data_IF_386323834315
#
_entry.id   IF_386323834315
#
_cell.length_a   1.000
_cell.length_b   1.000
_cell.length_c   1.000
_cell.angle_alpha   90.00
_cell.angle_beta   90.00
_cell.angle_gamma   90.00
#
_symmetry.space_group_name_H-M   'P 1'
#
loop_
_entity.id
_entity.type
_entity.pdbx_description
1 polymer ?
#
# COMPACT_ATOMS: atom_id res chain seq x y z
N UNK A 1 23.58 6.25 -15.04
CA UNK A 1 23.58 6.36 -13.52
C UNK A 1 23.37 4.95 -12.54
N UNK A 2 24.47 4.71 -11.58
CA UNK A 2 23.81 3.62 -10.81
C UNK A 2 23.06 3.75 -9.69
N UNK A 3 22.39 2.70 -9.69
CA UNK A 3 21.06 2.77 -8.32
C UNK A 3 21.54 3.28 -7.02
N UNK A 4 22.87 2.96 -6.87
CA UNK A 4 24.20 3.43 -6.15
C UNK A 4 23.78 5.18 -5.09
N UNK A 5 24.18 6.09 -6.79
CA UNK A 5 23.91 7.50 -6.66
C UNK A 5 22.23 7.79 -6.39
N UNK A 6 21.79 7.18 -6.25
CA UNK A 6 19.85 7.41 -6.26
C UNK A 6 20.12 7.10 -4.28
N UNK A 7 20.53 6.13 -4.10
CA UNK A 7 20.43 5.90 -2.56
C UNK A 7 21.39 6.73 -1.32
N UNK A 8 22.66 7.10 -2.17
CA UNK A 8 23.32 8.11 -1.61
C UNK A 8 23.16 9.02 -1.37
N UNK A 9 22.11 10.06 -2.23
CA UNK A 9 21.62 11.06 -2.31
C UNK A 9 20.43 10.97 -1.12
N UNK A 10 19.47 9.48 -0.99
CA UNK A 10 18.18 9.49 -0.53
C UNK A 10 19.27 9.19 1.29
N UNK A 11 20.09 8.85 1.49
CA UNK A 11 21.04 8.68 2.65
C UNK A 11 20.86 9.33 3.11
N UNK A 12 22.13 10.40 2.53
CA UNK A 12 22.38 11.63 2.81
C UNK A 12 21.21 12.86 3.12
N UNK A 13 19.88 12.79 2.48
CA UNK A 13 19.23 13.64 3.00
C UNK A 13 18.22 13.10 4.36
N UNK A 14 18.19 12.01 4.26
CA UNK A 14 17.45 11.95 6.07
C UNK A 14 18.12 10.43 6.58
N UNK A 15 17.89 10.38 7.82
CA UNK A 15 18.39 9.28 8.61
C UNK A 15 16.80 7.94 8.96
N UNK A 16 16.19 8.60 8.93
CA UNK A 16 14.55 7.72 8.79
C UNK A 16 15.23 6.57 7.55
N UNK A 17 14.88 5.22 8.32
CA UNK A 17 14.65 3.92 7.70
C UNK A 17 13.36 3.74 6.82
N UNK A 18 12.60 4.20 7.19
CA UNK A 18 10.56 4.01 6.28
C UNK A 18 11.19 5.05 5.02
N UNK A 19 11.44 6.59 5.69
CA UNK A 19 11.61 7.01 4.15
C UNK A 19 12.46 7.05 3.54
N UNK A 20 13.88 6.13 3.37
CA UNK A 20 14.71 5.87 2.64
C UNK A 20 13.99 4.74 2.04
N UNK A 21 13.38 3.93 2.47
CA UNK A 21 13.02 2.70 1.35
C UNK A 21 11.97 3.11 1.08
N UNK A 22 11.05 3.86 1.47
CA UNK A 22 9.73 4.99 0.49
C UNK A 22 10.55 5.25 -0.82
N UNK A 23 11.12 6.47 -0.56
CA UNK A 23 12.04 7.04 -1.49
C UNK A 23 12.62 5.97 -2.83
N UNK A 24 13.35 5.17 -2.00
CA UNK A 24 13.36 4.08 -3.11
C UNK A 24 12.51 3.38 -3.91
N UNK A 25 11.83 3.26 -3.40
CA UNK A 25 10.68 2.38 -4.00
C UNK A 25 9.76 3.05 -5.17
N UNK A 26 9.63 4.38 -4.34
CA UNK A 26 8.98 5.67 -5.42
C UNK A 26 9.88 5.49 -6.54
N UNK A 27 11.49 5.77 -6.17
CA UNK A 27 12.09 6.14 -7.48
C UNK A 27 11.97 4.88 -8.42
N UNK A 28 12.40 3.66 -7.99
CA UNK A 28 12.11 2.59 -8.52
C UNK A 28 11.34 2.16 -9.05
N UNK A 29 9.50 2.40 -9.21
CA UNK A 29 8.24 2.72 -9.71
C UNK A 29 7.93 3.63 -10.48
N UNK A 30 8.50 4.87 -10.46
CA UNK A 30 8.44 5.73 -11.27
C UNK A 30 9.46 5.84 -12.58
N UNK A 31 10.77 5.42 -12.08
CA UNK A 31 11.83 5.56 -13.08
C UNK A 31 12.52 4.41 -13.53
N UNK A 32 12.70 3.49 -12.42
CA UNK A 32 14.04 2.26 -11.98
C UNK A 32 15.07 2.86 -11.74
N UNK A 33 14.99 4.25 -11.07
CA UNK A 33 16.09 5.24 -10.56
C UNK A 33 16.67 5.60 -11.66
N UNK A 34 15.66 5.67 -12.71
CA UNK A 34 16.49 6.45 -13.83
C UNK A 34 16.47 8.03 -13.87
N UNK A 35 17.37 8.63 -13.69
CA UNK A 35 17.54 10.05 -13.46
C UNK A 35 17.32 11.27 -14.72
N UNK A 36 17.71 9.86 -15.93
CA UNK A 36 17.37 10.72 -17.47
C UNK A 36 15.97 10.34 -17.82
N UNK A 37 15.21 9.88 -17.06
CA UNK A 37 13.91 9.08 -17.22
C UNK A 37 12.91 10.55 -17.33
N UNK A 38 11.83 10.36 -18.69
CA UNK A 38 11.50 11.70 -18.87
C UNK A 38 9.57 10.81 -19.58
N UNK A 39 8.84 11.63 -19.02
CA UNK A 39 7.44 10.76 -18.98
C UNK A 39 6.29 12.10 -19.23
N UNK A 40 5.51 11.13 -19.47
CA UNK A 40 4.08 12.36 -19.75
C UNK A 40 4.22 13.64 -21.19
N UNK A 41 4.38 12.94 -22.30
CA UNK A 41 4.91 13.48 -23.20
C UNK A 41 6.64 14.84 -23.31
N UNK A 42 6.85 14.66 -22.13
CA UNK A 42 8.01 15.36 -22.07
C UNK A 42 7.58 16.20 -20.71
N UNK A 43 6.44 16.09 -19.85
CA UNK A 43 6.68 16.92 -18.86
C UNK A 43 6.84 16.52 -17.44
N UNK A 44 7.55 15.16 -17.34
CA UNK A 44 7.72 14.53 -15.97
C UNK A 44 9.11 14.52 -16.28
N UNK A 45 9.83 14.53 -15.17
CA UNK A 45 11.52 14.23 -15.13
C UNK A 45 11.79 13.39 -14.19
N UNK A 46 13.19 13.05 -13.99
CA UNK A 46 14.38 12.61 -13.29
C UNK A 46 13.81 11.26 -12.39
N UNK A 47 14.49 10.71 -11.46
CA UNK A 47 14.07 9.51 -10.47
C UNK A 47 12.36 9.26 -10.28
N UNK A 48 11.79 10.55 -10.00
CA UNK A 48 10.76 10.56 -9.16
C UNK A 48 9.61 11.41 -10.38
N UNK A 49 9.63 11.30 -11.67
CA UNK A 49 8.50 11.84 -12.44
C UNK A 49 8.08 12.91 -12.28
N UNK A 50 9.22 13.97 -11.92
CA UNK A 50 8.48 15.11 -11.44
C UNK A 50 7.81 15.81 -12.36
N UNK A 51 6.16 16.03 -12.31
CA UNK A 51 5.39 16.84 -13.42
C UNK A 51 6.06 18.05 -13.15
N UNK A 52 6.31 19.09 -14.74
CA UNK A 52 6.53 20.72 -13.79
C UNK A 52 5.40 21.12 -14.65
N UNK A 53 4.40 21.14 -14.66
CA UNK A 53 3.44 21.66 -15.28
C UNK A 53 2.99 22.31 -13.57
N UNK A 54 3.38 21.76 -12.70
CA UNK A 54 2.55 21.46 -11.68
C UNK A 54 3.62 22.52 -10.43
N UNK A 55 4.85 22.50 -10.61
CA UNK A 55 5.88 23.01 -9.99
C UNK A 55 6.82 24.13 -10.64
N UNK A 56 6.48 25.00 -10.73
CA UNK A 56 6.98 26.12 -11.72
C UNK A 56 8.50 26.64 -11.44
N UNK A 57 8.67 26.32 -10.00
CA UNK A 57 9.92 26.56 -9.67
C UNK A 57 11.23 25.71 -9.82
N UNK A 58 10.52 24.20 -10.52
CA UNK A 58 11.21 23.08 -10.74
C UNK A 58 11.59 23.34 -12.27
N UNK A 59 12.78 23.14 -13.00
CA UNK A 59 13.33 22.82 -13.90
C UNK A 59 13.72 21.45 -14.21
N UNK A 60 13.65 21.15 -15.39
CA UNK A 60 13.71 19.56 -15.92
C UNK A 60 15.48 18.97 -15.41
N UNK A 61 16.51 20.49 -15.95
CA UNK A 61 17.53 19.84 -15.04
C UNK A 61 17.50 19.79 -13.55
N UNK A 62 16.72 20.56 -12.58
CA UNK A 62 17.06 20.13 -11.31
C UNK A 62 16.30 18.81 -11.04
N UNK A 63 14.68 18.52 -12.05
CA UNK A 63 14.36 17.36 -11.83
C UNK A 63 15.24 16.09 -11.98
N UNK A 64 16.05 16.09 -12.89
CA UNK A 64 17.29 14.96 -13.28
C UNK A 64 18.54 14.56 -12.07
N UNK A 65 19.13 16.03 -11.66
CA UNK A 65 19.63 16.03 -10.65
C UNK A 65 19.21 15.50 -9.23
N UNK A 66 20.07 14.25 -9.22
CA UNK A 66 19.25 13.17 -7.97
C UNK A 66 19.26 14.27 -6.49
N UNK A 67 20.19 15.01 -6.03
CA UNK A 67 20.32 15.60 -4.81
C UNK A 67 19.37 16.40 -4.68
N UNK A 68 18.60 17.49 -5.51
CA UNK A 68 17.95 18.31 -5.51
C UNK A 68 16.12 17.11 -5.65
N UNK A 69 16.20 16.50 -6.51
CA UNK A 69 15.24 15.76 -6.67
C UNK A 69 14.55 15.05 -5.20
N UNK A 70 15.92 14.95 -4.69
CA UNK A 70 15.63 14.11 -3.37
C UNK A 70 15.16 14.65 -2.67
N UNK A 71 16.11 15.90 -2.36
CA UNK A 71 15.07 17.15 -1.54
C UNK A 71 14.80 17.71 -1.43
N UNK A 72 13.54 18.04 -2.99
CA UNK A 72 12.57 18.74 -3.33
C UNK A 72 11.25 17.46 -2.77
N UNK A 73 11.57 16.19 -2.87
CA UNK A 73 10.50 15.02 -2.74
C UNK A 73 10.46 14.71 -1.20
N UNK A 74 11.40 14.95 -0.57
CA UNK A 74 12.11 14.78 0.81
C UNK A 74 10.26 14.78 1.51
N UNK A 75 10.00 15.94 1.87
CA UNK A 75 8.93 16.37 2.66
C UNK A 75 7.97 15.70 2.59
N UNK A 76 7.42 15.08 1.20
CA UNK A 76 6.31 14.52 0.58
C UNK A 76 6.21 13.16 1.42
N UNK A 77 7.47 12.71 0.98
CA UNK A 77 7.30 11.19 1.56
C UNK A 77 7.89 11.57 3.31
N UNK A 78 8.36 12.04 4.39
CA UNK A 78 7.98 12.01 5.49
C UNK A 78 6.83 12.25 5.45
N UNK A 79 5.90 12.84 5.27
CA UNK A 79 4.55 13.14 5.35
C UNK A 79 3.70 11.51 5.22
N UNK A 80 3.95 11.08 4.10
CA UNK A 80 3.66 10.10 3.36
C UNK A 80 4.04 8.68 4.63
N UNK A 81 4.84 8.36 4.84
CA UNK A 81 5.42 7.73 6.05
C UNK A 81 4.74 7.13 7.22
N UNK A 82 4.34 8.82 7.60
CA UNK A 82 3.24 8.77 8.81
C UNK A 82 1.99 8.28 8.51
N UNK A 83 1.47 8.27 7.61
CA UNK A 83 0.18 7.73 6.93
C UNK A 83 -0.32 6.20 6.57
N UNK A 84 1.14 5.63 6.61
CA UNK A 84 1.42 3.84 6.36
C UNK A 84 0.82 3.53 7.88
N UNK A 85 0.21 2.76 8.31
CA UNK A 85 -0.26 1.95 9.68
C UNK A 85 1.07 1.62 10.07
N UNK A 86 1.81 1.13 11.32
CA UNK A 86 2.89 0.31 11.69
C UNK A 86 2.92 -1.12 11.40
N UNK A 87 1.43 -1.52 11.39
CA UNK A 87 1.13 -2.38 11.44
C UNK A 87 1.69 -3.41 10.02
N UNK A 88 1.48 -2.49 8.81
CA UNK A 88 1.89 -2.86 7.42
C UNK A 88 3.36 -2.93 7.25
N UNK A 89 4.24 -2.25 7.78
CA UNK A 89 5.88 -2.31 7.87
C UNK A 89 6.07 -3.55 8.64
N UNK A 90 5.60 -4.03 9.93
CA UNK A 90 6.15 -5.63 10.03
C UNK A 90 5.43 -6.82 9.03
N UNK A 91 4.32 -6.42 8.56
CA UNK A 91 3.88 -7.48 7.64
C UNK A 91 4.42 -7.67 6.18
N UNK A 92 4.42 -6.42 5.36
CA UNK A 92 4.76 -6.43 4.13
C UNK A 92 5.47 -5.04 3.64
N UNK A 93 6.51 -4.96 4.00
CA UNK A 93 7.33 -3.31 4.15
C UNK A 93 7.59 -3.03 2.82
N UNK A 94 7.46 -3.93 1.63
CA UNK A 94 7.42 -3.80 0.40
C UNK A 94 6.26 -2.74 0.13
N UNK A 95 5.19 -3.28 0.33
CA UNK A 95 3.88 -2.88 0.00
C UNK A 95 3.36 -1.68 1.27
N UNK A 96 4.38 -1.55 2.25
CA UNK A 96 4.27 -0.28 3.02
C UNK A 96 4.81 0.79 2.38
N UNK A 97 6.20 1.14 1.69
CA UNK A 97 7.08 1.38 1.09
C UNK A 97 5.98 2.31 0.10
N UNK A 98 5.22 1.56 -0.92
CA UNK A 98 4.74 1.75 -1.94
C UNK A 98 3.89 2.18 -1.70
N UNK A 99 3.19 1.60 -0.88
CA UNK A 99 1.83 2.60 -0.42
C UNK A 99 1.95 3.79 0.35
N UNK A 100 3.14 4.98 1.10
CA UNK A 100 3.78 5.69 1.38
C UNK A 100 4.49 6.36 -0.48
N UNK A 101 4.79 5.75 -0.97
CA UNK A 101 5.54 6.68 -2.17
C UNK A 101 3.89 6.76 -2.88
N UNK A 102 2.98 6.30 -3.16
CA UNK A 102 1.54 6.79 -3.25
C UNK A 102 0.70 7.84 -3.13
N UNK A 103 1.04 7.78 -1.14
CA UNK A 103 0.58 9.19 -1.23
C UNK A 103 1.26 10.46 -1.14
N UNK A 104 2.92 9.86 -1.33
CA UNK A 104 4.01 11.07 -2.09
C UNK A 104 3.23 11.57 -2.69
N UNK A 105 3.10 10.95 -3.90
CA UNK A 105 3.29 11.37 -5.60
C UNK A 105 2.01 11.27 -6.37
N UNK A 106 1.31 10.88 -5.40
CA UNK A 106 -0.64 10.80 -5.64
C UNK A 106 -0.89 10.45 -7.11
N UNK A 107 -0.66 9.36 -7.44
CA UNK A 107 -0.71 8.99 -8.54
C UNK A 107 -2.10 8.79 -8.89
N UNK A 108 -2.89 8.29 -10.06
CA UNK A 108 -4.42 8.02 -10.05
C UNK A 108 -4.72 7.08 -9.33
N UNK A 109 -3.74 5.69 -9.40
CA UNK A 109 -4.12 4.56 -9.30
C UNK A 109 -3.07 4.18 -8.29
N UNK A 110 -3.31 3.53 -7.73
CA UNK A 110 -2.31 2.37 -6.43
C UNK A 110 -1.22 1.48 -7.82
N UNK A 111 0.27 1.67 -7.76
CA UNK A 111 0.90 0.51 -8.02
C UNK A 111 0.30 -0.91 -7.77
N UNK A 112 0.51 -1.59 -9.08
CA UNK A 112 0.21 -3.18 -9.52
C UNK A 112 1.19 -4.10 -8.15
N UNK A 113 0.74 -4.44 -7.55
CA UNK A 113 1.13 -5.58 -7.14
C UNK A 113 2.11 -6.05 -7.27
N UNK A 114 2.36 -7.07 -8.30
CA UNK A 114 3.38 -7.52 -9.56
C UNK A 114 4.60 -6.96 -9.60
N UNK A 115 4.16 -5.42 -9.76
CA UNK A 115 5.15 -4.37 -9.97
C UNK A 115 5.90 -4.35 -8.64
N UNK A 116 5.22 -3.71 -7.32
CA UNK A 116 5.69 -3.62 -5.81
C UNK A 116 6.52 -5.20 -5.92
N UNK A 117 6.14 -5.94 -6.10
CA UNK A 117 6.60 -7.50 -5.87
C UNK A 117 8.01 -7.37 -6.22
N UNK A 118 8.20 -7.27 -7.64
CA UNK A 118 9.31 -6.92 -8.58
C UNK A 118 10.92 -5.51 -7.99
N UNK A 119 10.16 -4.82 -7.73
CA UNK A 119 10.57 -3.77 -7.53
C UNK A 119 11.26 -3.64 -5.87
N UNK A 120 10.75 -4.55 -5.25
CA UNK A 120 11.18 -4.77 -3.83
C UNK A 120 12.86 -5.23 -3.50
N UNK A 121 12.99 -6.31 -4.30
CA UNK A 121 14.23 -7.04 -3.62
C UNK A 121 15.70 -6.33 -4.64
N UNK A 122 15.44 -5.20 -5.28
CA UNK A 122 16.20 -3.91 -5.97
C UNK A 122 16.34 -2.80 -4.99
N UNK A 123 14.85 -2.71 -4.42
CA UNK A 123 15.21 -1.41 -3.34
C UNK A 123 16.24 -2.08 -1.85
N UNK A 124 16.04 -3.42 -1.44
CA UNK A 124 16.75 -4.41 -0.57
C UNK A 124 18.25 -4.60 -0.97
N UNK A 125 18.58 -5.17 -2.08
CA UNK A 125 20.34 -4.65 -2.70
C UNK A 125 20.63 -3.72 -2.69
N UNK A 126 20.13 -1.92 -2.92
CA UNK A 126 20.23 -1.10 -2.77
C UNK A 126 20.31 -0.62 -1.29
N UNK A 127 19.68 -0.83 -0.87
CA UNK A 127 20.21 -0.47 0.91
C UNK A 127 21.02 -1.51 1.88
N UNK A 128 21.43 -2.46 0.88
CA UNK A 128 22.40 -3.18 1.85
C UNK A 128 23.91 -2.39 0.86
N UNK A 129 23.86 -2.58 -0.38
CA UNK A 129 25.13 -1.88 -0.86
C UNK A 129 25.10 -0.49 -0.50
N UNK A 130 24.69 0.32 0.03
CA UNK A 130 24.46 2.18 0.40
C UNK A 130 25.05 1.99 2.14
N UNK A 131 24.94 0.98 2.55
CA UNK A 131 25.45 1.00 3.95
C UNK A 131 27.38 1.46 3.51
N UNK A 132 27.53 3.10 4.57
CA UNK A 132 28.86 3.45 4.55
C UNK A 132 30.01 1.80 4.72
N UNK A 133 30.50 1.38 3.77
CA UNK A 133 31.26 0.92 4.22
C UNK A 133 32.13 1.76 5.10
N UNK A 134 32.49 1.55 6.64
CA UNK A 134 33.58 2.32 7.04
C UNK A 134 34.65 2.21 6.94
N UNK A 135 35.45 2.72 6.04
CA UNK A 135 36.97 2.82 5.01
C UNK A 135 37.51 1.78 5.88
N UNK A 136 37.20 0.37 5.63
CA UNK A 136 38.35 -0.13 5.52
C UNK A 136 38.36 -0.66 3.84
N UNK A 137 39.89 -0.64 3.93
CA UNK A 137 39.68 -0.79 2.09
C UNK A 137 39.43 -2.12 1.78
N UNK A 138 38.93 -2.27 1.08
CA UNK A 138 38.73 -3.50 0.50
C UNK A 138 39.43 -4.77 0.32
N UNK A 139 39.81 -6.06 0.87
CA UNK A 139 40.80 -6.96 0.28
C UNK A 139 40.04 -7.12 -0.87
N UNK A 140 41.05 -6.73 -2.07
CA UNK A 140 41.77 -7.06 -3.51
C UNK A 140 40.84 -8.59 -3.89
N UNK A 141 39.27 -8.87 -4.09
CA UNK A 141 39.19 -10.45 -4.42
C UNK A 141 38.74 -10.38 -5.86
N UNK A 142 39.81 -10.58 -6.69
CA UNK A 142 39.79 -10.86 -8.11
C UNK A 142 39.19 -12.25 -8.25
N UNK A 143 37.68 -12.10 -8.79
CA UNK A 143 36.82 -12.90 -9.08
C UNK A 143 35.88 -12.80 -9.76
N UNK A 144 35.33 -13.31 -11.10
CA UNK A 144 34.50 -12.68 -12.08
C UNK A 144 33.10 -13.57 -11.44
N UNK A 145 32.68 -12.71 -10.34
CA UNK A 145 30.94 -13.42 -9.93
C UNK A 145 30.37 -12.50 -10.54
N UNK A 146 29.70 -13.45 -11.66
CA UNK A 146 27.97 -12.59 -12.24
C UNK A 146 26.74 -13.13 -10.80
N UNK A 147 26.42 -12.09 -10.92
CA UNK A 147 25.06 -11.61 -9.57
C UNK A 147 24.49 -12.45 -10.55
N UNK A 148 24.10 -13.69 -10.02
CA UNK A 148 22.95 -14.58 -10.29
C UNK A 148 21.78 -14.11 -9.17
N UNK A 149 20.66 -13.76 -10.36
CA UNK A 149 19.24 -13.49 -9.53
C UNK A 149 18.94 -14.32 -8.58
N UNK A 150 18.23 -14.07 -7.37
CA UNK A 150 17.89 -15.40 -6.68
C UNK A 150 17.20 -16.71 -7.09
N UNK A 151 17.42 -17.81 -6.89
CA UNK A 151 16.80 -18.65 -7.50
C UNK A 151 15.82 -19.35 -6.47
N UNK A 152 14.47 -19.34 -6.61
CA UNK A 152 13.61 -19.95 -5.58
C UNK A 152 13.56 -21.23 -5.40
N UNK A 153 14.57 -21.85 -5.81
CA UNK A 153 14.91 -23.34 -5.72
C UNK A 153 15.98 -23.25 -4.23
N UNK A 154 16.70 -22.16 -3.80
CA UNK A 154 17.75 -22.14 -3.04
C UNK A 154 16.87 -21.71 -1.55
N UNK A 155 15.88 -22.06 -0.83
CA UNK A 155 15.28 -21.98 -0.14
C UNK A 155 15.94 -23.23 1.12
N UNK A 156 16.29 -22.76 2.38
CA UNK A 156 16.34 -23.78 2.55
C UNK A 156 14.76 -24.93 3.33
N UNK A 157 15.07 -26.09 2.81
CA UNK A 157 13.78 -26.73 2.82
C UNK A 157 12.58 -26.54 3.97
N UNK A 158 13.51 -25.80 5.12
CA UNK A 158 12.60 -25.69 6.40
C UNK A 158 11.69 -24.05 6.24
N UNK A 159 11.99 -23.08 5.33
CA UNK A 159 11.48 -21.89 4.66
C UNK A 159 10.50 -22.10 3.56
N UNK A 160 10.58 -22.85 2.99
CA UNK A 160 9.77 -23.77 1.55
C UNK A 160 8.98 -24.12 2.24
N UNK A 161 9.14 -25.09 3.14
CA UNK A 161 7.20 -25.47 3.76
C UNK A 161 6.90 -24.91 4.85
N UNK A 162 7.38 -23.48 5.64
CA UNK A 162 6.93 -22.10 6.22
C UNK A 162 5.90 -21.74 4.89
N UNK A 163 6.73 -21.57 3.84
CA UNK A 163 5.98 -20.52 2.77
C UNK A 163 4.61 -21.71 2.28
N UNK A 164 5.33 -22.25 2.30
CA UNK A 164 3.87 -23.43 1.76
C UNK A 164 2.97 -23.79 2.60
N UNK A 165 3.26 -23.37 3.97
CA UNK A 165 2.11 -23.92 4.85
C UNK A 165 1.23 -22.86 5.07
N UNK A 166 2.57 -22.14 5.33
CA UNK A 166 1.15 -20.68 6.17
C UNK A 166 1.25 -19.71 4.98
N UNK A 167 1.68 -19.47 3.96
CA UNK A 167 1.33 -18.61 2.54
C UNK A 167 -0.15 -18.27 2.11
N UNK A 168 -1.12 -19.74 2.24
CA UNK A 168 -2.62 -19.57 2.47
C UNK A 168 -3.06 -19.12 3.37
N UNK A 169 -2.23 -19.00 4.51
CA UNK A 169 -2.37 -18.47 6.10
C UNK A 169 -2.57 -16.74 5.74
N UNK A 170 -1.37 -16.34 5.66
CA UNK A 170 -0.99 -15.13 5.29
C UNK A 170 -1.74 -14.29 4.33
N UNK A 171 -1.94 -15.06 2.99
CA UNK A 171 -2.82 -14.77 2.06
C UNK A 171 -4.56 -14.37 2.20
N UNK A 172 -5.12 -15.20 3.43
CA UNK A 172 -6.11 -15.45 4.24
C UNK A 172 -6.52 -14.60 4.85
N UNK A 173 -5.25 -13.84 5.90
CA UNK A 173 -5.28 -12.76 6.83
C UNK A 173 -5.18 -11.59 6.18
N UNK A 174 -4.53 -11.31 4.93
CA UNK A 174 -4.62 -10.36 4.10
C UNK A 174 -5.74 -9.47 3.77
N UNK A 175 -6.74 -11.22 3.17
CA UNK A 175 -7.93 -11.06 2.61
C UNK A 175 -8.95 -10.37 3.88
N UNK A 176 -9.03 -11.14 4.91
CA UNK A 176 -9.59 -11.12 6.19
C UNK A 176 -9.30 -9.46 6.75
N UNK A 177 -8.28 -9.26 6.78
CA UNK A 177 -7.98 -7.80 7.05
C UNK A 177 -8.20 -6.58 6.13
N UNK A 178 -8.54 -6.96 4.49
CA UNK A 178 -9.18 -6.32 3.65
C UNK A 178 -10.72 -6.13 3.90
N UNK A 179 -11.06 -7.42 4.35
CA UNK A 179 -12.62 -7.50 4.20
C UNK A 179 -13.16 -7.07 5.74
N UNK A 180 -12.51 -6.67 6.91
CA UNK A 180 -12.47 -6.04 8.03
C UNK A 180 -12.81 -4.65 7.62
N UNK A 181 -11.30 -3.97 6.55
CA UNK A 181 -10.72 -2.83 6.48
C UNK A 181 -12.45 -2.56 6.20
N UNK A 182 -12.33 -3.24 4.58
CA UNK A 182 -14.17 -2.74 4.12
C UNK A 182 -15.33 -2.76 5.05
N UNK A 183 -15.56 -3.79 5.62
CA UNK A 183 -16.78 -4.11 6.63
C UNK A 183 -16.54 -2.75 7.43
N UNK A 184 -15.39 -2.32 7.96
CA UNK A 184 -15.45 -1.22 9.20
C UNK A 184 -16.00 0.24 8.92
N UNK A 185 -14.90 0.37 7.38
CA UNK A 185 -15.43 1.63 6.79
C UNK A 185 -16.60 1.61 5.95
N UNK A 186 -17.32 0.54 5.39
CA UNK A 186 -18.64 0.83 5.30
C UNK A 186 -19.78 0.76 6.58
N UNK A 187 -19.41 0.09 7.25
CA UNK A 187 -20.56 -0.03 8.47
C UNK A 187 -20.92 0.99 9.27
N UNK A 188 -19.39 1.93 9.70
CA UNK A 188 -19.39 3.41 10.07
C UNK A 188 -19.72 4.51 9.81
N UNK A 189 -20.06 4.27 8.38
CA UNK A 189 -20.79 5.69 7.72
C UNK A 189 -21.73 5.55 7.98
N UNK A 190 -22.23 7.35 8.51
CA UNK A 190 -23.44 7.48 9.22
C UNK A 190 -24.65 6.99 8.40
N UNK A 191 -24.51 7.12 6.86
CA UNK A 191 -25.51 6.85 6.05
C UNK A 191 -25.68 5.33 6.02
N UNK A 192 -24.42 4.35 6.38
CA UNK A 192 -25.50 3.16 6.50
C UNK A 192 -25.88 2.56 7.73
N UNK A 193 -25.90 3.33 8.66
CA UNK A 193 -26.65 2.95 9.79
C UNK A 193 -28.27 3.21 9.89
N UNK A 194 -28.42 4.75 9.07
CA UNK A 194 -29.63 4.73 8.85
C UNK A 194 -30.66 3.99 7.72
N UNK A 195 -30.20 3.07 7.33
CA UNK A 195 -30.26 1.83 6.63
C UNK A 195 -30.64 1.01 7.25
N UNK A 196 -29.66 0.26 7.59
CA UNK A 196 -29.86 -0.84 8.87
C UNK A 196 -30.82 -0.37 9.69
N UNK A 197 -30.50 0.66 10.27
CA UNK A 197 -31.91 0.91 11.31
C UNK A 197 -33.62 0.83 10.88
N UNK A 198 -33.52 1.64 9.23
CA UNK A 198 -34.76 1.52 8.38
C UNK A 198 -35.46 0.05 8.24
N UNK A 199 -34.40 -0.80 7.99
CA UNK A 199 -34.43 -2.18 7.51
C UNK A 199 -35.03 -2.83 8.97
N UNK A 200 -34.41 -2.78 9.82
CA UNK A 200 -34.77 -3.56 11.33
C UNK A 200 -36.43 -2.95 11.79
N UNK A 201 -35.90 -1.86 11.36
CA UNK A 201 -37.54 -1.03 12.01
C UNK A 201 -38.70 -1.58 10.87
N UNK A 202 -38.41 -1.57 9.50
CA UNK A 202 -39.29 -2.20 8.26
C UNK A 202 -39.58 -3.77 8.71
N UNK A 203 -38.49 -4.76 9.52
CA UNK A 203 -38.53 -5.98 9.89
C UNK A 203 -39.92 -6.41 11.10
N UNK A 204 -39.48 -5.69 12.05
CA UNK A 204 -40.26 -5.47 13.08
C UNK A 204 -42.11 -5.01 13.20
N UNK A 205 -41.48 -4.05 12.06
CA UNK A 205 -43.44 -3.35 11.59
C UNK A 205 -44.29 -4.64 10.73
N UNK A 206 -43.01 -5.52 9.85
CA UNK A 206 -44.20 -6.80 8.85
C UNK A 206 -44.42 -7.66 10.27
N UNK A 207 -43.56 -8.06 10.68
CA UNK A 207 -43.80 -9.56 12.06
C UNK A 207 -44.81 -8.70 13.02
N UNK A 208 -44.60 -7.59 13.55
CA UNK A 208 -45.94 -7.03 14.32
C UNK A 208 -47.04 -7.25 13.30
N UNK A 209 -47.15 -7.11 12.49
CA UNK A 209 -48.67 -6.83 11.57
C UNK A 209 -49.14 -8.26 11.75
N UNK A 210 -48.19 -9.13 10.86
CA UNK A 210 -48.05 -10.44 10.87
C UNK A 210 -48.60 -11.19 11.95
N UNK A 211 -48.29 -10.81 13.09
CA UNK A 211 -48.73 -11.28 14.53
C UNK A 211 -50.35 -10.78 14.93
N UNK A 212 -50.72 -9.52 14.64
CA UNK A 212 -51.98 -8.94 14.89
C UNK A 212 -53.34 -9.43 14.05
N UNK A 213 -52.86 -9.77 12.99
CA UNK A 213 -53.47 -10.37 11.53
C UNK A 213 -54.26 -12.26 12.12
N UNK A 214 -52.87 -12.28 12.77
CA UNK A 214 -53.08 -14.00 13.02
C UNK A 214 -53.88 -13.71 14.63
N UNK A 215 -53.82 -12.85 15.44
CA UNK A 215 -54.28 -12.91 17.13
C UNK A 215 -55.64 -12.12 16.35
N UNK A 216 -55.76 -11.67 15.94
CA UNK A 216 -57.43 -10.53 15.51
C UNK A 216 -58.32 -11.04 15.41
N UNK A 217 -58.78 -12.24 14.85
CA UNK A 217 -59.72 -12.98 14.27
C UNK A 217 -60.11 -13.69 15.69
N UNK A 218 -61.07 -12.62 16.45
CA UNK A 218 -62.35 -13.18 17.52
C UNK A 218 -63.76 -13.54 17.10
N UNK A 219 -63.97 -14.85 16.87
CA UNK A 219 -64.93 -15.08 16.24
C UNK A 219 -66.09 -14.09 16.28
N UNK A 220 -67.01 -13.98 15.27
CA UNK A 220 -68.42 -13.44 15.11
C UNK A 220 -69.24 -13.95 16.34
N UNK A 221 -69.75 -13.19 17.45
CA UNK A 221 -70.71 -13.30 18.15
C UNK A 221 -71.96 -13.59 17.37
N UNK A 222 -72.31 -15.29 17.98
CA UNK A 222 -73.47 -15.83 17.81
C UNK A 222 -74.64 -14.97 18.15
N UNK A 223 -75.97 -14.47 17.37
CA UNK A 223 -76.80 -13.78 17.76
C UNK A 223 -78.08 -15.06 18.08
N UNK A 224 -77.86 -16.19 19.35
CA UNK A 224 -78.87 -16.25 20.19
C UNK A 224 -80.03 -15.57 20.11
N UNK A 225 -80.86 -14.86 19.30
CA UNK A 225 -82.37 -14.51 19.44
C UNK A 225 -83.14 -15.58 19.95
N UNK A 226 -83.65 -15.77 21.13
CA UNK A 226 -84.54 -16.86 21.75
C UNK A 226 -85.98 -15.33 21.28
N UNK A 227 -87.26 -15.76 20.55
CA UNK A 227 -88.04 -15.09 20.06
C UNK A 227 -89.04 -15.99 21.10
N UNK A 228 -90.17 -15.43 21.72
CA UNK A 228 -91.08 -15.62 22.94
C UNK A 228 -92.54 -16.07 22.04
#
# INVERSE_FOLDING_TARGET
>A
MAPQDVANAIFGATPDNQVRQSMLMGAQLESGMNPDSVGDSGHSYGIYQIYLPAHPDMTAAKARDIVASTLFMLPAYQQAVRRVPDGLWNLDPGLASATAAFYAERPKVMYPTQRIRSGWPIVLGVMQGARPTNNTPPPTTTGPGQASTPDTTDMPALLKVAYELFGPIVEFFASAAKLLTWFLTHMFLPKTWARVAAFLFGTVLVVSGVFVFFTGSSPVRKVTGVLP
#
